data_IF_369784221991
#
_entry.id   IF_369784221991
#
_cell.length_a   1.000
_cell.length_b   1.000
_cell.length_c   1.000
_cell.angle_alpha   90.00
_cell.angle_beta   90.00
_cell.angle_gamma   90.00
#
_symmetry.space_group_name_H-M   'P 1'
#
loop_
_entity.id
_entity.type
_entity.pdbx_description
1 polymer ?
#
# COMPACT_ATOMS: atom_id res chain seq x y z
N UNK A 1 6.27 10.07 -7.37
CA UNK A 1 7.13 9.90 -6.72
C UNK A 1 7.51 8.25 -6.89
N UNK A 2 8.54 7.72 -6.65
CA UNK A 2 9.37 6.59 -6.56
C UNK A 2 9.30 6.27 -5.14
N UNK A 3 9.14 4.14 -5.40
CA UNK A 3 9.11 3.48 -4.12
C UNK A 3 10.75 2.73 -4.15
N UNK A 4 11.13 2.43 -3.19
CA UNK A 4 12.62 1.80 -2.93
C UNK A 4 12.42 1.24 -1.64
N UNK A 5 13.37 0.14 -1.98
CA UNK A 5 13.53 -0.31 -0.77
C UNK A 5 14.98 -0.27 -0.18
N UNK A 6 14.68 0.18 1.19
CA UNK A 6 16.31 0.20 2.06
C UNK A 6 17.69 -0.30 1.29
N UNK A 7 16.99 -1.49 1.84
CA UNK A 7 18.69 -2.72 2.18
C UNK A 7 19.49 -2.45 0.86
N UNK A 8 18.59 -2.46 -0.51
CA UNK A 8 19.34 -2.81 -1.83
C UNK A 8 18.95 -1.93 -2.61
N UNK A 9 18.50 -0.33 -2.35
CA UNK A 9 18.21 0.24 -3.28
C UNK A 9 17.34 0.47 -4.51
N UNK A 10 16.61 -0.70 -4.89
CA UNK A 10 15.89 -1.42 -5.87
C UNK A 10 14.81 -0.44 -5.94
N UNK A 11 14.74 0.25 -7.06
CA UNK A 11 13.47 0.66 -6.89
C UNK A 11 11.20 -0.59 -7.27
N UNK A 12 10.97 -0.30 -6.44
CA UNK A 12 9.86 -1.11 -6.50
C UNK A 12 8.73 -0.51 -7.46
N UNK A 13 8.28 0.79 -7.21
CA UNK A 13 7.00 1.18 -7.73
C UNK A 13 8.15 2.60 -8.63
N UNK A 14 7.02 2.71 -9.93
CA UNK A 14 7.81 4.19 -10.92
C UNK A 14 6.84 5.27 -10.43
N UNK A 15 5.70 4.85 -9.95
CA UNK A 15 4.26 5.93 -10.23
C UNK A 15 3.66 5.69 -8.60
N UNK A 16 4.34 6.39 -7.25
CA UNK A 16 3.33 6.27 -6.09
C UNK A 16 2.66 7.54 -6.17
N UNK A 17 1.77 6.90 -5.49
CA UNK A 17 0.72 8.67 -5.18
C UNK A 17 0.78 8.59 -3.92
N UNK A 18 0.57 9.46 -2.92
CA UNK A 18 0.38 10.04 -1.67
C UNK A 18 -1.09 10.38 -1.53
N UNK A 19 -1.95 9.67 -1.09
CA UNK A 19 -3.29 10.10 -0.73
C UNK A 19 -3.05 10.80 0.56
N UNK A 20 -3.47 11.74 0.98
CA UNK A 20 -3.64 12.33 2.27
C UNK A 20 -5.29 12.67 2.67
N UNK A 21 -6.02 12.32 1.32
CA UNK A 21 -7.26 13.02 1.88
C UNK A 21 -8.50 11.85 1.14
N UNK A 22 -9.37 11.93 2.13
CA UNK A 22 -10.64 10.20 1.45
C UNK A 22 -10.53 10.67 0.55
N UNK A 23 -10.86 11.72 -0.24
CA UNK A 23 -10.99 12.19 -1.66
C UNK A 23 -10.36 11.58 -2.74
N UNK A 24 -9.45 11.94 -2.22
CA UNK A 24 -7.73 11.40 -3.26
C UNK A 24 -7.99 10.02 -3.35
N UNK A 25 -8.65 9.01 -2.19
CA UNK A 25 -8.39 7.51 -2.41
C UNK A 25 -9.62 7.15 -3.08
N UNK A 26 -10.91 7.77 -3.28
CA UNK A 26 -11.72 7.18 -4.06
C UNK A 26 -11.72 7.74 -5.11
N UNK A 27 -10.66 8.46 -5.56
CA UNK A 27 -10.99 8.92 -7.25
C UNK A 27 -9.29 8.22 -7.50
N UNK A 28 -8.53 7.77 -6.79
CA UNK A 28 -7.36 7.01 -7.42
C UNK A 28 -7.33 5.47 -7.82
N UNK A 29 -8.33 4.54 -6.75
CA UNK A 29 -8.33 3.12 -7.27
C UNK A 29 -10.22 2.94 -7.27
N UNK A 30 -11.09 3.82 -6.97
CA UNK A 30 -12.69 3.08 -7.53
C UNK A 30 -12.61 3.16 -9.09
N UNK A 31 -13.39 3.12 -9.60
CA UNK A 31 -14.01 2.93 -10.89
C UNK A 31 -12.65 2.10 -11.90
N UNK A 32 -11.87 1.44 -11.28
CA UNK A 32 -10.76 1.28 -12.10
C UNK A 32 -10.84 -0.72 -12.35
N UNK A 33 -10.32 -1.22 -12.90
CA UNK A 33 -10.51 -2.13 -13.32
C UNK A 33 -9.40 -3.00 -12.47
N UNK A 34 -8.49 -2.65 -12.60
CA UNK A 34 -7.23 -3.10 -12.55
C UNK A 34 -5.77 -1.76 -11.80
N UNK A 35 -5.20 -2.16 -11.18
CA UNK A 35 -3.71 -1.56 -10.76
C UNK A 35 -2.22 -2.24 -11.19
N UNK A 36 -1.65 -1.85 -12.10
CA UNK A 36 -0.26 -2.05 -12.42
C UNK A 36 0.26 -2.06 -11.37
N UNK A 37 2.11 -3.14 -11.64
CA UNK A 37 2.34 -3.71 -10.79
C UNK A 37 3.51 -2.48 -10.34
N UNK A 38 3.15 -1.42 -11.45
CA UNK A 38 4.70 0.08 -10.96
C UNK A 38 3.79 1.38 -10.29
N UNK A 39 2.21 0.72 -10.13
CA UNK A 39 1.58 1.83 -9.46
C UNK A 39 1.31 1.17 -8.09
N UNK A 40 1.36 2.73 -7.05
CA UNK A 40 0.73 2.40 -5.61
C UNK A 40 0.01 3.96 -4.90
N UNK A 41 -0.29 3.23 -3.84
CA UNK A 41 -1.18 4.60 -3.18
C UNK A 41 -0.58 4.56 -2.02
N UNK A 42 0.00 5.46 -1.06
CA UNK A 42 0.12 5.63 0.08
C UNK A 42 -0.77 6.38 0.93
N UNK A 43 -0.77 6.28 2.07
CA UNK A 43 -1.83 7.22 2.94
C UNK A 43 -0.94 7.12 4.33
N UNK A 44 -0.71 8.10 4.56
CA UNK A 44 0.18 8.47 6.15
C UNK A 44 -1.00 8.97 7.15
N UNK A 45 -0.22 8.44 8.55
CA UNK A 45 -1.57 8.57 9.55
C UNK A 45 -2.39 7.81 9.23
N UNK A 46 -2.53 6.33 8.96
CA UNK A 46 -3.47 5.67 8.64
C UNK A 46 -2.81 4.04 9.36
N UNK A 47 -4.53 2.96 9.83
CA UNK A 47 -4.01 2.13 10.50
C UNK A 47 -4.98 1.19 10.37
N UNK A 48 -5.81 1.59 9.32
CA UNK A 48 -7.16 0.16 8.90
C UNK A 48 -7.30 0.74 7.21
N UNK A 49 -8.06 0.47 6.43
CA UNK A 49 -8.82 0.39 5.44
C UNK A 49 -9.78 -0.05 4.98
N UNK A 50 -10.33 0.37 4.17
CA UNK A 50 -11.74 -0.61 3.72
C UNK A 50 -11.25 -0.44 2.07
N UNK A 51 -11.80 -1.54 1.46
CA UNK A 51 -12.35 -1.48 -0.44
C UNK A 51 -13.06 -1.56 -0.71
N UNK A 52 -14.61 -0.93 0.12
CA UNK A 52 -15.72 -0.85 -0.57
C UNK A 52 -16.12 -0.14 -2.00
N UNK A 53 -16.30 -0.84 -2.94
CA UNK A 53 -16.07 -0.49 -3.74
C UNK A 53 -15.54 -0.31 -4.99
N UNK A 54 -14.29 -1.24 -4.51
CA UNK A 54 -13.04 -1.47 -5.20
C UNK A 54 -13.32 -2.71 -6.28
N UNK A 55 -12.81 -3.54 -7.30
CA UNK A 55 -13.20 -4.09 -8.48
C UNK A 55 -11.87 -5.39 -8.23
N UNK A 56 -10.85 -5.03 -7.49
CA UNK A 56 -9.49 -6.28 -7.62
C UNK A 56 -9.49 -5.68 -6.11
N UNK A 57 -8.62 -7.15 -6.00
CA UNK A 57 -7.72 -7.23 -4.72
C UNK A 57 -6.39 -6.82 -4.92
N UNK A 58 -5.88 -6.18 -3.78
CA UNK A 58 -4.70 -5.30 -3.24
C UNK A 58 -3.81 -6.34 -2.07
N UNK A 59 -2.74 -5.86 -2.05
CA UNK A 59 -2.13 -5.92 -1.16
C UNK A 59 -1.86 -4.94 -0.39
N UNK A 60 -1.69 -5.30 1.00
CA UNK A 60 -2.45 -4.04 1.96
C UNK A 60 -0.73 -4.18 2.94
N UNK A 61 -0.08 -3.54 2.95
CA UNK A 61 1.14 -3.19 3.88
C UNK A 61 1.21 -2.15 4.43
N UNK A 62 1.09 -2.20 6.02
CA UNK A 62 1.28 -1.73 6.88
C UNK A 62 2.28 -1.27 7.59
N UNK A 63 3.26 0.13 7.86
CA UNK A 63 4.71 0.62 8.16
C UNK A 63 4.39 1.71 9.39
N UNK A 64 5.21 1.07 10.63
CA UNK A 64 5.54 2.13 11.59
C UNK A 64 6.02 3.37 11.29
N UNK A 65 6.53 4.67 11.62
CA UNK A 65 6.77 5.87 11.56
C UNK A 65 8.27 5.82 10.69
N UNK A 66 9.11 4.87 10.99
CA UNK A 66 10.22 4.73 10.48
C UNK A 66 10.39 3.84 9.07
N UNK A 67 8.65 3.46 8.49
CA UNK A 67 8.56 3.30 7.19
C UNK A 67 9.00 1.68 7.13
N UNK A 68 9.13 1.27 8.38
CA UNK A 68 9.54 -0.34 8.42
C UNK A 68 8.00 -1.09 8.44
N UNK A 69 8.17 -2.00 7.39
CA UNK A 69 6.54 -2.88 7.44
C UNK A 69 6.50 -3.43 8.67
N UNK A 70 5.51 -3.79 9.09
CA UNK A 70 4.91 -4.48 10.32
C UNK A 70 3.73 -5.47 10.10
N UNK A 71 3.09 -5.21 9.29
CA UNK A 71 2.19 -5.82 8.35
C UNK A 71 1.88 -5.78 7.30
N UNK A 72 1.62 -6.75 6.67
CA UNK A 72 1.30 -7.34 5.03
C UNK A 72 -0.59 -8.52 5.16
N UNK A 73 -0.96 -7.67 4.71
CA UNK A 73 -2.43 -8.57 4.06
C UNK A 73 -2.42 -8.83 2.79
N UNK A 74 -1.91 -10.03 2.12
CA UNK A 74 -1.90 -10.07 0.67
C UNK A 74 -2.97 -10.52 0.38
N UNK A 75 -3.19 -10.02 -1.05
CA UNK A 75 -4.57 -10.17 -1.54
C UNK A 75 -5.95 -10.20 -0.89
N UNK A 76 -5.89 -8.62 -0.52
CA UNK A 76 -7.00 -8.09 0.35
C UNK A 76 -7.95 -7.99 -0.80
N UNK A 77 -9.55 -8.85 -0.63
CA UNK A 77 -10.87 -8.86 -1.25
C UNK A 77 -10.84 -7.14 -1.52
N UNK A 78 -11.68 -7.21 -2.28
CA UNK A 78 -12.61 -5.86 -2.36
C UNK A 78 -13.86 -6.11 -1.80
N UNK A 79 -14.39 -5.19 -1.43
CA UNK A 79 -15.79 -4.90 -0.82
C UNK A 79 -16.27 -5.09 0.13
N UNK A 80 -14.72 -5.04 1.18
CA UNK A 80 -14.00 -5.57 2.62
C UNK A 80 -14.04 -4.12 3.73
N UNK A 81 -14.62 -4.35 5.03
CA UNK A 81 -14.07 -3.60 6.05
C UNK A 81 -13.21 -3.91 6.80
N UNK A 82 -12.24 -3.50 7.26
CA UNK A 82 -11.01 -3.78 7.90
C UNK A 82 -11.85 -3.19 9.39
N UNK A 83 -12.09 -4.23 10.52
CA UNK A 83 -12.93 -3.41 12.04
C UNK A 83 -11.66 -3.15 13.03
N UNK A 84 -10.38 -3.89 12.79
CA UNK A 84 -9.53 -3.27 13.98
C UNK A 84 -8.46 -3.00 13.28
N UNK A 85 -8.07 -1.86 13.77
CA UNK A 85 -6.79 -0.82 12.87
C UNK A 85 -5.38 -1.81 13.56
N UNK A 86 -4.18 -1.68 12.89
CA UNK A 86 -3.25 -2.07 12.60
C UNK A 86 -2.30 -1.70 13.75
N UNK A 87 -1.81 -2.28 15.04
CA UNK A 87 -1.48 -1.36 16.42
C UNK A 87 -0.18 -0.76 15.40
N UNK A 88 1.02 0.42 15.73
CA UNK A 88 2.00 0.68 15.41
C UNK A 88 1.68 1.85 14.01
N UNK A 89 0.62 1.29 12.86
CA UNK A 89 1.10 1.76 11.48
C UNK A 89 0.45 2.68 11.85
N UNK A 90 1.53 3.70 10.86
CA UNK A 90 1.29 4.89 10.40
C UNK A 90 1.21 5.45 9.27
N UNK A 91 1.82 4.57 8.42
CA UNK A 91 1.82 4.32 7.36
C UNK A 91 0.93 3.12 6.38
N UNK A 92 0.24 2.95 5.54
CA UNK A 92 -0.29 2.50 4.39
C UNK A 92 -0.24 2.18 3.48
N UNK A 93 0.31 1.49 2.58
CA UNK A 93 0.67 1.24 1.36
C UNK A 93 0.24 0.04 0.27
N UNK A 94 -1.30 0.61 -0.51
CA UNK A 94 -1.73 -0.36 -1.29
C UNK A 94 -1.21 -0.37 -2.96
N UNK A 95 -1.07 -1.44 -3.26
CA UNK A 95 -0.32 -1.91 -4.42
C UNK A 95 -1.26 -3.51 -5.17
N UNK A 96 -0.84 -3.46 -6.02
CA UNK A 96 -1.36 -4.77 -6.91
C UNK A 96 -1.50 -5.68 -6.26
N UNK A 97 -2.69 -7.20 -6.03
CA UNK A 97 -2.34 -8.04 -5.57
C UNK A 97 -1.59 -9.01 -5.88
N UNK A 98 -1.01 -10.06 -4.90
CA UNK A 98 0.20 -10.82 -5.29
C UNK A 98 1.41 -9.86 -5.42
N UNK A 99 1.77 -8.29 -5.04
CA UNK A 99 2.89 -7.32 -5.54
C UNK A 99 3.73 -8.25 -4.66
N UNK A 100 3.84 -8.07 -3.42
CA UNK A 100 4.53 -8.27 -2.43
C UNK A 100 5.74 -10.02 -2.75
N UNK A 101 4.84 -10.57 -2.88
CA UNK A 101 5.49 -12.08 -2.89
C UNK A 101 6.42 -11.97 -4.33
N UNK A 102 5.54 -10.98 -5.45
CA UNK A 102 6.39 -10.53 -6.70
C UNK A 102 7.76 -10.21 -6.57
N UNK A 103 7.78 -9.43 -5.62
CA UNK A 103 9.05 -8.35 -5.52
C UNK A 103 9.65 -8.89 -4.11
N UNK A 104 9.78 -9.80 -3.53
CA UNK A 104 9.94 -10.21 -2.75
C UNK A 104 10.07 -9.35 -1.04
N UNK A 105 8.67 -8.85 -0.80
CA UNK A 105 9.23 -7.78 0.09
C UNK A 105 8.38 -8.47 1.04
N UNK A 106 9.04 -8.40 2.43
CA UNK A 106 8.57 -9.01 3.47
C UNK A 106 8.27 -8.39 4.83
N UNK A 107 7.84 -8.75 5.83
CA UNK A 107 7.50 -8.06 7.34
C UNK A 107 9.44 -7.28 7.26
N UNK A 108 9.57 -6.25 8.30
CA UNK A 108 10.74 -5.37 8.78
C UNK A 108 11.24 -5.12 7.21
N UNK A 109 10.85 -5.32 5.62
CA UNK A 109 11.50 -4.36 5.43
C UNK A 109 11.30 -3.32 5.25
N UNK A 110 12.47 -1.89 4.99
CA UNK A 110 12.15 -0.93 5.06
C UNK A 110 11.80 -0.04 3.77
N UNK A 111 10.96 0.94 3.64
CA UNK A 111 10.53 1.37 2.46
C UNK A 111 11.07 2.83 2.16
N UNK A 112 11.43 3.37 1.45
CA UNK A 112 11.46 5.06 1.04
C UNK A 112 11.07 5.24 -0.33
N UNK A 113 10.24 6.33 0.10
CA UNK A 113 9.79 7.21 -0.99
C UNK A 113 10.25 8.60 -1.51
N UNK A 114 10.96 8.79 -2.74
CA UNK A 114 11.43 9.95 -3.13
C UNK A 114 10.66 10.08 -4.50
N UNK A 115 10.84 11.94 -4.93
CA UNK A 115 10.34 12.14 -5.88
C UNK A 115 11.03 12.18 -7.28
#
# INVERSE_FOLDING_TARGET
MRLKRRSDNRVLLSSLLIADTFLRRLIGLLNRDSISDQEGMLFPKCSAIHTIGMRFPIDVIFMDRSQRIIKILPNFPPNRIMFWPVRGSYYVLEVKGGWCQDKGINEGDILAWEE
#
